data_IF_997836746099
#
_entry.id   IF_997836746099
#
_cell.length_a   1.000
_cell.length_b   1.000
_cell.length_c   1.000
_cell.angle_alpha   90.00
_cell.angle_beta   90.00
_cell.angle_gamma   90.00
#
_symmetry.space_group_name_H-M   'P 1'
#
loop_
_entity.id
_entity.type
_entity.pdbx_description
1 polymer ?
#
# COMPACT_ATOMS: atom_id res chain seq x y z
N UNK A 1 7.18 22.79 -5.95
CA UNK A 1 7.08 21.14 -6.25
C UNK A 1 6.13 20.29 -5.78
N UNK A 2 5.34 19.62 -5.96
CA UNK A 2 4.06 18.98 -5.25
C UNK A 2 5.25 17.91 -4.20
N UNK A 3 4.87 17.63 -2.61
CA UNK A 3 5.62 16.85 -1.85
C UNK A 3 4.24 15.38 -1.27
N UNK A 4 4.44 14.35 -2.01
CA UNK A 4 3.35 13.37 -1.28
C UNK A 4 3.73 12.55 -0.73
N UNK A 5 3.32 12.10 0.65
CA UNK A 5 3.69 11.10 1.23
C UNK A 5 2.63 9.74 1.23
N UNK A 6 2.76 8.43 1.10
CA UNK A 6 1.81 7.12 1.70
C UNK A 6 2.30 6.76 2.97
N UNK A 7 1.62 6.90 3.41
CA UNK A 7 1.90 6.36 4.76
C UNK A 7 0.88 4.46 5.51
N UNK A 8 1.64 3.39 5.11
CA UNK A 8 1.08 2.14 5.06
C UNK A 8 1.42 1.62 6.09
N UNK A 9 0.45 0.82 7.01
CA UNK A 9 0.85 0.33 8.13
C UNK A 9 0.85 -0.86 7.76
N UNK A 10 2.56 -0.85 8.82
CA UNK A 10 2.76 -2.80 7.84
C UNK A 10 2.30 -3.92 8.84
N UNK A 11 2.00 -4.74 8.19
CA UNK A 11 0.85 -6.02 8.26
C UNK A 11 -0.55 -5.71 9.14
N UNK A 12 -1.07 -4.39 9.47
CA UNK A 12 -1.88 -3.47 9.76
C UNK A 12 -2.86 -5.04 10.63
N UNK A 13 -3.50 -5.82 10.08
CA UNK A 13 -4.46 -6.54 10.43
C UNK A 13 -3.83 -7.33 11.93
N UNK A 14 -2.63 -8.08 11.46
CA UNK A 14 -1.49 -8.62 12.12
C UNK A 14 -0.99 -7.87 13.49
N UNK A 15 -0.55 -6.81 13.17
CA UNK A 15 -0.13 -5.73 14.33
C UNK A 15 -1.03 -5.64 15.36
N UNK A 16 -2.81 -5.00 14.75
CA UNK A 16 -3.63 -5.05 15.81
C UNK A 16 -4.18 -6.48 16.38
N UNK A 17 -4.05 -6.92 15.67
CA UNK A 17 -4.59 -8.55 16.63
C UNK A 17 -3.21 -9.06 17.48
N UNK A 18 -2.00 -8.81 17.64
CA UNK A 18 -1.30 -8.77 18.27
C UNK A 18 -1.12 -8.20 19.78
N UNK A 19 -1.02 -6.50 19.23
CA UNK A 19 -1.65 -5.83 20.53
C UNK A 19 -3.20 -5.77 20.92
N UNK A 20 -3.70 -6.73 20.47
CA UNK A 20 -4.93 -7.03 21.34
C UNK A 20 -4.69 -8.23 22.17
N UNK A 21 -4.07 -8.98 22.09
CA UNK A 21 -3.79 -10.40 22.75
C UNK A 21 -2.29 -10.87 22.29
N UNK A 22 -1.66 -10.16 23.56
CA UNK A 22 -0.32 -10.01 23.35
C UNK A 22 0.17 -11.20 24.15
N UNK A 23 -0.40 -12.55 24.83
CA UNK A 23 -0.10 -13.58 25.16
C UNK A 23 -0.63 -14.68 23.88
N UNK A 24 -1.10 -14.58 23.31
CA UNK A 24 -1.85 -15.26 22.12
C UNK A 24 -1.30 -15.04 20.51
N UNK A 25 -1.93 -14.28 20.04
CA UNK A 25 -1.75 -14.06 18.61
C UNK A 25 -0.54 -13.19 19.02
N UNK A 26 0.20 -12.18 19.66
CA UNK A 26 1.45 -11.59 20.07
C UNK A 26 2.51 -12.77 19.92
N UNK A 27 2.25 -13.78 20.65
CA UNK A 27 3.67 -14.68 20.78
C UNK A 27 3.76 -15.17 19.62
N UNK A 28 2.72 -15.37 18.37
CA UNK A 28 2.87 -16.44 17.22
C UNK A 28 3.94 -15.75 15.91
N UNK A 29 4.55 -16.25 16.24
CA UNK A 29 5.59 -15.90 14.73
C UNK A 29 4.62 -15.85 13.73
N UNK A 30 4.07 -17.11 13.23
CA UNK A 30 3.40 -17.30 12.60
C UNK A 30 1.66 -17.38 12.55
N UNK A 31 0.91 -15.98 12.11
CA UNK A 31 -0.29 -15.48 12.04
C UNK A 31 -0.74 -15.15 11.00
N UNK A 32 -2.05 -16.09 11.13
CA UNK A 32 -2.96 -15.42 9.67
C UNK A 32 -4.56 -14.60 10.38
N UNK A 33 -4.30 -13.77 9.68
CA UNK A 33 -5.72 -12.70 10.45
C UNK A 33 -6.74 -12.47 9.29
N UNK A 34 -7.90 -13.34 9.67
CA UNK A 34 -9.03 -13.63 8.53
C UNK A 34 -10.19 -14.25 8.66
N UNK A 35 -10.71 -15.08 8.05
CA UNK A 35 -11.71 -16.23 8.07
C UNK A 35 -11.30 -17.51 8.59
N UNK A 36 -11.81 -18.37 9.71
CA UNK A 36 -11.47 -19.75 10.35
C UNK A 36 -11.35 -20.80 9.57
N UNK A 37 -10.52 -21.42 10.17
CA UNK A 37 -9.92 -23.15 9.77
C UNK A 37 -11.32 -23.69 8.71
N UNK A 38 -12.40 -23.39 9.87
CA UNK A 38 -13.29 -24.28 9.36
C UNK A 38 -14.07 -23.74 8.24
N UNK A 39 -14.34 -21.86 7.93
CA UNK A 39 -15.12 -21.37 7.49
C UNK A 39 -14.57 -21.45 5.78
N UNK A 40 -15.35 -20.98 4.76
CA UNK A 40 -14.96 -20.42 3.54
C UNK A 40 -14.15 -19.33 3.47
N UNK A 41 -13.62 -18.87 4.43
CA UNK A 41 -13.18 -17.36 4.48
C UNK A 41 -11.46 -17.16 4.02
N UNK A 42 -11.46 -16.07 3.54
CA UNK A 42 -10.15 -15.65 3.28
C UNK A 42 -8.71 -15.00 4.12
N UNK A 43 -7.49 -14.95 3.62
CA UNK A 43 -6.70 -14.10 4.15
C UNK A 43 -6.93 -12.61 3.87
N UNK A 44 -7.15 -11.77 5.26
CA UNK A 44 -7.27 -10.65 4.68
C UNK A 44 -5.69 -10.00 5.11
N UNK A 45 -4.79 -10.76 6.18
CA UNK A 45 -3.18 -10.43 6.53
C UNK A 45 -3.20 -11.54 6.82
N UNK A 46 -1.38 -11.85 6.51
CA UNK A 46 -0.38 -12.84 7.55
C UNK A 46 0.60 -11.92 8.16
N UNK A 47 1.44 -12.52 9.08
CA UNK A 47 2.86 -12.10 9.52
C UNK A 47 3.79 -12.06 8.28
N UNK A 48 4.93 -11.25 8.43
CA UNK A 48 6.26 -11.10 7.33
C UNK A 48 6.79 -12.85 7.24
N UNK A 49 6.65 -13.71 8.38
CA UNK A 49 7.10 -14.82 8.52
C UNK A 49 6.08 -15.63 7.98
N UNK A 50 5.25 -15.93 7.96
CA UNK A 50 3.70 -16.75 7.46
C UNK A 50 3.88 -16.35 5.68
N UNK A 51 3.80 -14.72 5.53
CA UNK A 51 4.50 -14.32 3.98
C UNK A 51 5.86 -15.38 3.28
N UNK A 52 6.38 -15.90 4.12
CA UNK A 52 7.90 -16.71 3.44
C UNK A 52 7.12 -17.80 3.24
N UNK A 53 6.07 -18.19 3.50
CA UNK A 53 5.67 -19.49 2.96
C UNK A 53 4.88 -19.28 1.62
N UNK A 54 4.84 -18.32 1.07
CA UNK A 54 3.84 -18.15 -0.12
C UNK A 54 2.61 -17.74 0.17
N UNK A 55 1.89 -17.25 1.62
CA UNK A 55 0.86 -17.11 2.34
C UNK A 55 0.69 -15.39 1.89
N UNK A 56 -0.72 -15.31 1.02
CA UNK A 56 -1.13 -13.82 0.07
C UNK A 56 -2.41 -13.08 0.60
N UNK A 57 -2.62 -12.44 0.89
CA UNK A 57 -3.62 -11.42 0.95
C UNK A 57 -4.98 -12.17 0.07
N UNK A 58 -6.17 -11.86 0.62
CA UNK A 58 -6.96 -13.01 -0.75
C UNK A 58 -7.14 -13.96 -1.26
N UNK A 59 -5.78 -15.03 -0.49
CA UNK A 59 -5.68 -16.40 -0.18
C UNK A 59 -7.08 -17.06 0.51
N UNK A 60 -7.48 -17.64 0.11
CA UNK A 60 -8.64 -19.08 0.85
C UNK A 60 -7.42 -19.66 1.89
N UNK A 61 -7.99 -19.72 2.71
CA UNK A 61 -7.66 -20.09 4.44
C UNK A 61 -7.11 -21.74 4.46
N UNK A 62 -7.67 -22.10 3.83
CA UNK A 62 -7.64 -23.84 3.79
C UNK A 62 -6.37 -24.18 2.27
N UNK A 63 -5.99 -23.03 1.68
CA UNK A 63 -4.90 -23.04 0.99
C UNK A 63 -3.54 -22.44 1.63
N UNK A 64 -4.38 -21.48 2.17
CA UNK A 64 -3.31 -20.76 3.27
C UNK A 64 -2.24 -21.85 4.51
N UNK A 65 -3.37 -22.70 4.99
CA UNK A 65 -3.16 -23.81 5.52
C UNK A 65 -2.39 -25.08 5.42
N UNK A 66 -2.44 -25.11 4.24
CA UNK A 66 -1.75 -26.16 3.43
C UNK A 66 -0.46 -25.58 3.35
N UNK A 67 -0.12 -24.64 2.99
CA UNK A 67 1.24 -23.58 2.99
C UNK A 67 2.31 -23.29 4.18
N UNK A 68 1.18 -23.21 5.10
CA UNK A 68 1.90 -23.16 6.24
C UNK A 68 0.87 -23.61 7.70
N UNK A 69 0.96 -25.28 8.19
CA UNK A 69 0.34 -25.44 8.82
C UNK A 69 0.27 -25.23 10.29
N UNK A 70 1.26 -24.66 10.61
CA UNK A 70 1.53 -24.35 11.84
C UNK A 70 1.14 -22.87 11.78
N UNK A 71 0.66 -22.09 10.96
CA UNK A 71 -0.05 -20.86 11.30
C UNK A 71 -1.26 -20.95 12.22
N UNK A 72 -0.99 -19.81 13.10
CA UNK A 72 -2.25 -19.68 14.21
C UNK A 72 -3.34 -18.45 13.17
N UNK A 73 -4.68 -18.66 12.91
CA UNK A 73 -5.45 -18.05 12.50
C UNK A 73 -6.44 -17.45 13.12
N UNK A 74 -6.65 -15.93 13.48
CA UNK A 74 -7.62 -15.10 14.32
C UNK A 74 -8.43 -14.61 13.31
N UNK A 75 -9.36 -14.56 13.71
CA UNK A 75 -10.69 -13.41 13.36
C UNK A 75 -10.40 -12.04 12.97
N UNK A 76 -10.81 -11.50 12.17
CA UNK A 76 -10.22 -10.12 11.99
C UNK A 76 -10.66 -9.43 13.03
N UNK A 77 -10.08 -8.44 13.96
CA UNK A 77 -10.30 -7.42 14.99
C UNK A 77 -11.09 -6.23 14.63
N UNK A 78 -12.35 -6.11 13.97
CA UNK A 78 -12.81 -5.08 13.07
C UNK A 78 -12.90 -3.67 13.22
N UNK A 79 -13.48 -3.51 14.93
CA UNK A 79 -13.56 -2.79 15.74
C UNK A 79 -12.05 -1.89 16.23
N UNK A 80 -11.64 -2.92 16.71
CA UNK A 80 -10.06 -2.67 16.81
C UNK A 80 -9.15 -1.70 15.81
N UNK A 81 -9.29 -2.55 14.91
CA UNK A 81 -8.50 -1.50 13.30
C UNK A 81 -9.32 -0.63 13.10
N UNK A 82 -10.53 -0.22 13.10
CA UNK A 82 -11.05 0.93 13.38
C UNK A 82 -11.01 1.97 13.85
N UNK A 83 -10.47 1.22 14.94
CA UNK A 83 -10.65 2.48 16.11
C UNK A 83 -8.94 3.15 15.72
N UNK A 84 -7.89 2.03 15.71
CA UNK A 84 -6.55 1.87 15.30
C UNK A 84 -6.41 3.30 14.04
N UNK A 85 -6.80 2.83 12.82
CA UNK A 85 -7.09 3.47 11.74
C UNK A 85 -7.55 5.00 12.03
N UNK A 86 -8.52 5.32 12.57
CA UNK A 86 -8.59 6.15 13.51
C UNK A 86 -8.08 7.17 13.68
N UNK A 87 -7.32 6.78 15.07
CA UNK A 87 -6.16 7.34 15.78
C UNK A 87 -5.17 7.42 15.04
N UNK A 88 -4.43 6.69 13.67
CA UNK A 88 -3.28 7.26 13.34
C UNK A 88 -4.21 8.49 12.09
N UNK A 89 -4.85 8.13 11.78
CA UNK A 89 -5.37 9.39 11.19
C UNK A 89 -5.17 10.67 11.98
N UNK A 90 -6.01 10.59 12.74
CA UNK A 90 -5.95 11.78 13.59
C UNK A 90 -4.48 12.21 14.02
N UNK A 91 -3.37 11.52 14.46
CA UNK A 91 -1.76 11.57 14.36
C UNK A 91 -1.60 12.25 13.11
N UNK A 92 -1.76 11.35 11.74
CA UNK A 92 -1.51 12.21 10.63
C UNK A 92 -1.81 13.48 10.25
N UNK A 93 -2.97 14.08 10.88
CA UNK A 93 -3.68 15.74 10.40
C UNK A 93 -2.61 16.86 11.03
N UNK A 94 -1.78 15.96 11.93
CA UNK A 94 -0.85 16.99 13.02
C UNK A 94 0.36 17.55 11.74
N UNK A 95 0.48 17.07 11.03
CA UNK A 95 1.88 16.82 10.18
C UNK A 95 1.85 17.29 8.86
N UNK A 96 0.41 16.98 8.24
CA UNK A 96 -0.16 17.56 6.95
C UNK A 96 -1.33 18.14 6.98
N UNK A 97 -1.38 19.64 6.10
CA UNK A 97 -2.60 20.22 5.99
C UNK A 97 -4.40 19.04 5.25
N UNK A 98 -3.43 18.29 4.49
CA UNK A 98 -4.54 17.69 3.72
C UNK A 98 -3.96 16.09 3.92
N UNK A 99 -4.89 15.15 4.49
CA UNK A 99 -4.86 13.39 4.30
C UNK A 99 -6.11 12.73 4.01
N UNK A 100 -5.47 12.64 2.73
CA UNK A 100 -6.39 11.46 2.43
C UNK A 100 -6.58 10.08 2.50
N UNK A 101 -7.73 9.64 3.37
CA UNK A 101 -7.43 8.16 3.48
C UNK A 101 -7.93 7.17 2.53
N UNK A 102 -7.26 6.27 1.97
CA UNK A 102 -6.75 5.56 0.90
C UNK A 102 -7.67 3.85 0.89
N UNK A 103 -7.26 3.42 2.44
CA UNK A 103 -7.84 2.33 2.91
C UNK A 103 -7.84 2.56 4.43
N UNK A 104 -8.82 1.74 4.87
CA UNK A 104 -8.41 1.32 6.41
C UNK A 104 -6.88 1.89 6.99
N UNK A 105 -5.67 1.39 6.53
CA UNK A 105 -4.62 1.09 6.68
C UNK A 105 -3.46 2.01 5.90
N UNK A 106 -3.66 2.98 5.05
CA UNK A 106 -3.20 3.49 3.65
C UNK A 106 -3.98 5.04 3.93
N UNK A 107 -3.00 6.55 3.92
CA UNK A 107 -2.85 7.60 4.16
C UNK A 107 -1.99 8.14 3.03
N UNK A 108 -2.70 9.26 2.10
CA UNK A 108 -1.89 10.07 1.43
C UNK A 108 -1.86 11.22 2.25
N UNK A 109 -0.79 12.23 2.36
CA UNK A 109 -0.05 13.41 2.81
C UNK A 109 -0.05 14.34 2.09
N UNK A 110 -0.73 15.56 1.90
CA UNK A 110 -0.23 16.28 0.85
C UNK A 110 0.76 17.44 1.79
N UNK A 111 1.65 17.43 1.43
CA UNK A 111 2.97 18.30 2.45
C UNK A 111 3.12 19.46 1.77
N UNK A 112 2.82 19.72 0.41
CA UNK A 112 2.95 20.58 -0.74
C UNK A 112 2.39 22.55 0.10
N UNK A 113 3.70 23.01 0.10
CA UNK A 113 3.69 24.66 0.78
C UNK A 113 4.14 24.38 1.92
N UNK A 114 4.01 23.49 2.77
CA UNK A 114 4.82 23.50 4.15
C UNK A 114 6.69 23.59 4.75
N UNK A 115 7.42 23.56 3.19
CA UNK A 115 8.28 23.72 3.59
C UNK A 115 8.80 24.88 4.91
N UNK A 116 8.33 25.99 4.79
CA UNK A 116 8.74 26.77 6.40
C UNK A 116 8.68 26.31 7.51
N UNK A 117 7.38 25.24 7.13
CA UNK A 117 6.79 24.89 8.52
C UNK A 117 7.60 23.99 9.05
N UNK A 118 8.25 23.12 8.49
CA UNK A 118 9.32 22.02 8.63
C UNK A 118 10.64 22.73 8.72
N UNK A 119 11.29 23.84 8.58
CA UNK A 119 12.57 24.71 8.60
C UNK A 119 13.33 23.82 7.28
N UNK A 120 12.84 23.97 6.25
CA UNK A 120 13.29 23.17 4.80
C UNK A 120 13.80 22.26 4.85
N UNK A 121 13.51 20.87 5.55
CA UNK A 121 14.06 19.43 6.11
C UNK A 121 14.13 18.91 5.05
N UNK A 122 14.60 18.33 5.03
CA UNK A 122 14.41 16.93 3.98
C UNK A 122 13.24 15.91 3.77
N UNK A 123 12.32 15.95 2.97
CA UNK A 123 11.14 15.25 2.97
C UNK A 123 11.16 13.78 3.93
N UNK A 124 12.06 13.22 3.88
CA UNK A 124 12.65 11.47 4.36
C UNK A 124 12.62 12.08 6.32
N UNK A 125 13.11 13.27 6.81
CA UNK A 125 13.40 13.18 7.69
C UNK A 125 11.74 13.87 8.56
N UNK A 126 11.01 14.40 7.73
CA UNK A 126 9.36 14.32 8.23
C UNK A 126 8.98 13.08 8.26
N UNK A 127 8.76 12.47 6.95
CA UNK A 127 8.33 10.96 7.08
C UNK A 127 9.15 9.87 8.43
N UNK A 128 10.09 10.00 9.22
CA UNK A 128 10.62 9.00 9.91
C UNK A 128 10.06 10.43 10.93
N UNK A 129 10.12 11.38 11.41
CA UNK A 129 9.07 11.96 12.49
C UNK A 129 7.98 11.24 12.28
N UNK A 130 7.12 11.63 11.18
CA UNK A 130 5.58 11.02 11.39
C UNK A 130 5.95 9.21 11.82
N UNK A 131 6.50 8.65 11.13
CA UNK A 131 6.70 6.96 11.97
C UNK A 131 6.81 6.90 13.33
N UNK A 132 7.71 7.47 14.21
CA UNK A 132 8.09 7.60 15.19
C UNK A 132 7.27 8.63 16.01
N UNK A 133 5.93 9.29 15.64
CA UNK A 133 5.29 9.73 16.72
C UNK A 133 3.66 8.51 16.17
N UNK A 134 3.82 7.96 15.20
CA UNK A 134 2.33 7.09 15.17
C UNK A 134 3.19 5.87 15.65
N UNK A 135 4.57 5.73 16.36
CA UNK A 135 4.91 3.86 16.76
C UNK A 135 4.63 4.28 18.37
N UNK A 136 5.35 5.70 18.87
CA UNK A 136 4.98 6.13 20.08
C UNK A 136 3.52 6.08 20.55
N UNK A 137 2.42 6.48 19.61
CA UNK A 137 1.13 6.54 20.29
C UNK A 137 0.33 5.37 20.09
N UNK A 138 0.64 4.35 19.10
CA UNK A 138 -0.08 3.38 18.96
C UNK A 138 0.26 1.86 19.11
N UNK A 139 2.41 1.80 19.53
CA UNK A 139 2.64 1.07 19.25
C UNK A 139 2.84 -0.01 17.53
N UNK A 140 2.20 0.67 16.57
CA UNK A 140 1.90 0.23 15.14
C UNK A 140 2.98 0.80 14.41
N UNK A 141 4.16 0.12 13.60
CA UNK A 141 4.44 0.35 12.50
C UNK A 141 4.40 1.17 11.58
N UNK A 142 4.60 2.58 10.96
CA UNK A 142 4.37 2.28 9.69
C UNK A 142 5.83 2.69 8.36
N UNK A 143 5.55 1.92 6.88
CA UNK A 143 6.58 2.36 6.20
C UNK A 143 5.75 3.39 5.31
N UNK A 144 6.78 4.60 4.88
CA UNK A 144 6.18 5.65 4.38
C UNK A 144 7.34 6.02 3.16
N UNK A 145 6.33 5.93 2.17
CA UNK A 145 6.83 6.44 0.59
C UNK A 145 6.39 7.94 -0.05
N UNK A 146 7.33 8.43 -0.80
CA UNK A 146 7.39 9.90 -0.64
C UNK A 146 8.23 10.10 -2.35
N UNK A 147 7.10 11.04 -2.74
CA UNK A 147 7.53 11.31 -4.40
C UNK A 147 6.50 12.86 -4.68
N UNK A 148 6.69 12.86 -6.05
CA UNK A 148 5.76 14.18 -6.73
C UNK A 148 4.56 13.98 -6.95
N UNK A 149 4.19 12.54 -6.74
CA UNK A 149 2.80 12.22 -7.29
C UNK A 149 2.24 11.22 -6.00
N UNK A 150 0.75 10.69 -6.35
CA UNK A 150 0.37 9.16 -5.49
C UNK A 150 0.89 7.75 -6.00
N UNK A 151 1.59 7.99 -7.43
CA UNK A 151 1.92 6.46 -8.05
C UNK A 151 3.23 6.90 -7.44
N UNK A 152 4.21 7.67 -7.39
CA UNK A 152 5.57 7.64 -7.14
C UNK A 152 5.72 7.01 -5.19
N UNK A 153 5.25 7.61 -4.66
CA UNK A 153 4.54 7.86 -3.38
C UNK A 153 4.31 6.08 -2.88
N UNK A 154 3.19 5.45 -3.87
CA UNK A 154 2.64 4.55 -3.58
C UNK A 154 3.61 3.11 -4.23
N UNK A 155 4.33 3.44 -5.31
CA UNK A 155 5.62 2.62 -5.66
C UNK A 155 6.39 2.24 -4.78
N UNK A 156 6.77 3.63 -3.86
CA UNK A 156 8.00 4.20 -2.81
C UNK A 156 8.09 3.31 -1.74
N UNK A 157 6.53 3.29 -1.13
CA UNK A 157 5.89 2.81 0.07
C UNK A 157 6.16 1.31 0.00
N UNK A 158 6.20 0.61 -1.28
CA UNK A 158 6.08 -1.17 -1.34
C UNK A 158 7.65 -1.37 -1.16
N UNK A 159 8.37 -0.91 -1.93
CA UNK A 159 9.75 -0.87 -2.09
C UNK A 159 10.71 -0.44 -0.14
N UNK A 160 9.90 0.48 0.74
CA UNK A 160 10.13 0.74 1.88
C UNK A 160 9.68 -0.33 2.79
N UNK A 161 8.87 -1.39 2.63
CA UNK A 161 8.32 -2.24 3.40
C UNK A 161 9.31 -3.03 4.09
N UNK A 162 9.06 -3.97 5.15
CA UNK A 162 8.25 -3.43 6.69
C UNK A 162 9.01 -2.20 6.89
N UNK A 163 8.62 -1.21 7.83
CA UNK A 163 8.91 -0.11 8.81
C UNK A 163 9.85 0.61 8.45
N UNK A 164 10.16 1.13 6.93
CA UNK A 164 11.49 1.75 6.37
C UNK A 164 10.43 3.18 5.37
N UNK A 165 11.22 3.92 4.98
CA UNK A 165 11.15 5.03 4.65
C UNK A 165 11.99 5.23 3.31
N UNK A 166 10.83 5.26 2.05
CA UNK A 166 12.01 5.53 0.83
C UNK A 166 11.27 7.03 0.11
N UNK A 167 11.88 7.72 -0.10
CA UNK A 167 11.92 9.04 -0.95
C UNK A 167 12.33 9.26 -1.90
N UNK A 168 11.63 9.50 -3.27
CA UNK A 168 11.56 9.56 -4.65
C UNK A 168 12.19 10.91 -4.66
N UNK A 169 13.37 11.51 -5.06
CA UNK A 169 13.63 12.96 -5.08
C UNK A 169 12.73 13.49 -6.43
N UNK A 170 12.70 14.70 -6.91
CA UNK A 170 12.02 15.37 -8.16
C UNK A 170 13.17 15.43 -8.73
N UNK A 171 13.11 14.87 -9.95
CA UNK A 171 13.85 14.52 -11.38
C UNK A 171 13.85 13.42 -10.76
N UNK A 172 14.09 12.14 -10.05
CA UNK A 172 14.61 11.00 -9.78
C UNK A 172 13.23 9.80 -10.70
N UNK A 173 12.35 10.13 -10.63
CA UNK A 173 10.88 9.88 -11.15
C UNK A 173 11.24 8.40 -12.56
N UNK A 174 11.60 9.28 -13.13
CA UNK A 174 12.21 8.02 -14.23
C UNK A 174 12.97 7.19 -14.66
N UNK A 175 14.36 7.06 -13.39
CA UNK A 175 15.56 6.48 -13.22
C UNK A 175 14.50 5.61 -11.90
N UNK A 176 13.67 6.26 -11.02
CA UNK A 176 13.23 4.88 -9.94
C UNK A 176 12.43 3.92 -10.95
N UNK A 177 11.23 4.44 -12.07
CA UNK A 177 10.51 3.84 -12.50
C UNK A 177 11.11 2.84 -13.68
N UNK A 178 11.81 3.25 -13.95
CA UNK A 178 12.96 2.01 -15.18
C UNK A 178 13.34 1.08 -14.24
N UNK A 179 13.68 0.92 -12.98
CA UNK A 179 14.04 0.24 -12.38
C UNK A 179 12.93 -1.22 -11.74
N UNK A 180 12.05 -0.29 -12.12
CA UNK A 180 11.14 -1.33 -11.92
C UNK A 180 10.11 -2.39 -12.18
N UNK A 181 9.85 -3.44 -11.87
CA UNK A 181 8.89 -4.54 -12.84
C UNK A 181 7.36 -3.98 -13.20
N UNK A 182 6.33 -4.49 -14.27
CA UNK A 182 5.52 -3.79 -14.64
C UNK A 182 4.36 -4.39 -13.84
N UNK A 183 4.48 -5.82 -12.93
CA UNK A 183 3.87 -6.37 -11.71
C UNK A 183 3.93 -5.50 -10.31
N UNK A 184 5.02 -4.43 -10.16
CA UNK A 184 5.32 -2.95 -9.23
C UNK A 184 4.13 -1.92 -9.61
N UNK A 185 4.02 -2.04 -10.52
CA UNK A 185 2.68 -0.83 -11.12
C UNK A 185 1.37 -1.53 -10.45
N UNK A 186 1.08 -0.24 -9.55
CA UNK A 186 -0.19 0.07 -9.16
C UNK A 186 -1.42 -0.64 -10.27
N UNK A 187 -2.50 -1.39 -9.59
CA UNK A 187 -3.29 -1.81 -11.05
C UNK A 187 -3.25 -3.02 -11.90
N UNK A 188 -1.65 -3.45 -12.05
CA UNK A 188 -1.26 -4.27 -13.53
C UNK A 188 -1.87 -5.94 -12.46
N UNK A 189 -2.77 -6.50 -12.69
CA UNK A 189 -3.12 -7.30 -11.57
C UNK A 189 -2.08 -8.43 -12.21
N UNK A 190 -2.58 -9.75 -12.15
CA UNK A 190 -1.81 -10.79 -12.55
C UNK A 190 -2.36 -11.51 -14.00
N UNK A 191 -3.43 -11.26 -14.19
CA UNK A 191 -3.84 -11.37 -15.69
C UNK A 191 -3.56 -10.27 -16.90
N UNK A 192 -3.26 -9.12 -16.47
CA UNK A 192 -2.81 -8.01 -17.09
C UNK A 192 -1.23 -8.59 -17.10
N UNK A 193 -0.82 -8.75 -16.51
CA UNK A 193 0.83 -9.28 -16.40
C UNK A 193 1.37 -10.27 -17.60
N UNK A 194 0.42 -11.17 -17.12
CA UNK A 194 0.55 -12.75 -18.22
C UNK A 194 0.27 -12.11 -19.44
N UNK A 195 -0.54 -11.53 -19.60
CA UNK A 195 -0.79 -11.15 -20.89
C UNK A 195 0.18 -9.83 -21.74
N UNK A 196 0.59 -8.54 -21.07
CA UNK A 196 1.99 -8.20 -21.26
C UNK A 196 3.44 -9.33 -21.57
N UNK A 197 3.81 -10.16 -20.68
CA UNK A 197 4.51 -10.87 -20.19
C UNK A 197 4.67 -12.06 -21.59
N UNK A 198 3.51 -12.36 -22.17
CA UNK A 198 3.03 -13.32 -23.26
C UNK A 198 3.80 -12.22 -24.51
N UNK A 199 3.89 -11.13 -24.71
CA UNK A 199 4.79 -10.07 -25.22
C UNK A 199 5.79 -9.92 -25.09
N UNK A 200 6.60 -10.22 -24.17
CA UNK A 200 7.92 -9.61 -23.92
C UNK A 200 8.25 -8.59 -23.38
N UNK A 201 6.52 -8.06 -22.91
CA UNK A 201 6.57 -6.84 -21.81
C UNK A 201 6.54 -6.78 -20.49
N UNK A 202 7.72 -7.20 -19.41
CA UNK A 202 7.35 -7.62 -18.36
C UNK A 202 8.04 -6.49 -16.93
N UNK A 203 9.33 -5.81 -17.62
CA UNK A 203 9.58 -4.43 -16.89
C UNK A 203 9.35 -2.69 -17.39
N UNK A 204 9.30 -1.94 -16.53
CA UNK A 204 8.96 -0.66 -16.83
C UNK A 204 9.88 -0.38 -18.35
N UNK A 205 11.12 -0.72 -18.18
CA UNK A 205 11.73 -0.67 -19.44
C UNK A 205 11.59 -1.12 -20.46
N UNK A 206 10.84 -2.56 -20.76
CA UNK A 206 10.38 -2.96 -21.99
C UNK A 206 9.56 -2.44 -22.78
N UNK A 207 8.65 -1.04 -21.60
CA UNK A 207 7.79 -0.73 -22.29
C UNK A 207 8.00 1.10 -22.53
N UNK A 208 8.98 1.16 -21.98
CA UNK A 208 9.11 3.20 -21.66
C UNK A 208 9.79 3.37 -23.14
N UNK A 209 10.00 2.70 -23.93
CA UNK A 209 11.00 3.36 -25.26
C UNK A 209 9.73 3.76 -26.36
N UNK A 210 8.31 3.15 -25.83
CA UNK A 210 7.56 2.70 -26.82
C UNK A 210 6.45 4.30 -26.48
N UNK A 211 5.87 4.97 -27.70
CA UNK A 211 4.72 5.76 -27.92
C UNK A 211 3.14 4.71 -27.48
N UNK A 212 2.30 5.69 -27.73
CA UNK A 212 1.03 4.94 -27.17
C UNK A 212 0.51 3.76 -28.03
N UNK A 213 1.09 4.60 -29.78
CA UNK A 213 0.49 3.84 -30.67
C UNK A 213 0.91 2.43 -30.62
N UNK A 214 2.39 2.39 -31.08
CA UNK A 214 3.27 1.20 -30.97
C UNK A 214 3.02 0.22 -29.55
N UNK A 215 2.75 0.55 -28.40
CA UNK A 215 2.51 -0.16 -27.23
C UNK A 215 0.86 -0.99 -27.30
N UNK A 216 0.12 0.40 -27.99
CA UNK A 216 -0.94 -0.74 -28.36
C UNK A 216 -1.20 -1.84 -29.29
N UNK A 217 -0.14 -1.57 -30.40
CA UNK A 217 -0.01 -2.88 -31.35
C UNK A 217 0.32 -3.80 -30.54
N UNK A 218 2.12 -3.70 -29.75
CA UNK A 218 2.59 -4.79 -29.61
C UNK A 218 2.19 -5.48 -28.15
N UNK A 219 1.33 -4.45 -27.67
CA UNK A 219 0.97 -5.42 -25.90
C UNK A 219 -0.44 -5.68 -26.51
N UNK A 220 -0.62 -5.45 -27.94
CA UNK A 220 -2.33 -6.22 -28.13
C UNK A 220 -3.29 -5.09 -27.16
N UNK A 221 -3.34 -4.67 -26.70
CA UNK A 221 -4.06 -3.26 -25.74
C UNK A 221 -5.16 -2.61 -26.58
N UNK A 222 -5.88 -1.94 -25.58
CA UNK A 222 -6.97 -1.13 -26.58
C UNK A 222 -6.91 0.19 -26.05
N UNK A 223 -6.86 1.07 -26.98
CA UNK A 223 -6.55 2.63 -27.01
C UNK A 223 -6.32 3.00 -25.08
N UNK A 224 -7.70 2.61 -24.50
CA UNK A 224 -7.68 2.76 -22.76
C UNK A 224 -6.58 2.17 -22.20
N UNK A 225 -6.44 1.36 -22.31
CA UNK A 225 -5.03 0.45 -21.53
C UNK A 225 -3.65 1.05 -22.38
N UNK A 226 -3.07 1.18 -23.05
CA UNK A 226 -2.30 1.56 -23.86
C UNK A 226 -1.98 2.62 -23.57
N UNK A 227 -2.78 3.76 -23.39
CA UNK A 227 -2.53 5.45 -22.42
C UNK A 227 -2.49 4.78 -21.35
N UNK A 228 -3.33 4.42 -20.18
CA UNK A 228 -3.02 4.13 -19.06
C UNK A 228 -1.95 3.48 -17.97
N UNK A 229 -1.13 2.47 -19.13
CA UNK A 229 0.17 1.67 -19.14
C UNK A 229 0.97 2.52 -19.14
N UNK A 230 1.20 3.64 -20.66
CA UNK A 230 2.03 4.87 -20.84
C UNK A 230 2.28 5.42 -19.81
N UNK A 231 0.80 6.44 -19.40
CA UNK A 231 1.01 7.03 -17.89
C UNK A 231 1.70 6.48 -16.80
N UNK A 232 1.50 5.41 -16.80
CA UNK A 232 2.07 4.93 -15.03
C UNK A 232 3.45 4.81 -15.52
N UNK A 233 4.07 4.26 -16.65
CA UNK A 233 5.57 3.80 -16.69
C UNK A 233 6.28 5.69 -16.83
N UNK A 234 5.74 6.42 -17.34
CA UNK A 234 5.95 7.46 -17.17
C UNK A 234 5.84 8.41 -15.87
N UNK A 235 5.30 7.61 -15.24
CA UNK A 235 5.48 9.00 -14.02
C UNK A 235 4.17 9.55 -13.83
N UNK A 236 3.11 9.46 -14.91
CA UNK A 236 2.27 10.33 -15.07
C UNK A 236 1.14 10.41 -14.37
N UNK A 237 0.47 10.74 -13.08
CA UNK A 237 -0.13 10.95 -11.94
C UNK A 237 -0.79 12.21 -12.00
N UNK A 238 -1.69 12.80 -12.05
CA UNK A 238 -2.43 14.18 -11.91
C UNK A 238 -3.08 14.00 -10.74
N UNK A 239 -3.31 13.00 -10.03
CA UNK A 239 -4.55 12.72 -9.09
C UNK A 239 -3.70 13.83 -7.82
N UNK A 240 -4.76 14.83 -7.44
CA UNK A 240 -4.69 15.06 -5.86
C UNK A 240 -5.07 14.62 -4.72
N UNK A 241 -4.24 15.01 -3.75
CA UNK A 241 -4.24 14.22 -2.53
C UNK A 241 -5.55 15.07 -2.11
N UNK A 242 -6.82 14.18 -1.60
CA UNK A 242 -8.60 15.02 -1.42
C UNK A 242 -8.66 14.58 0.20
N UNK A 243 -9.18 15.91 0.82
CA UNK A 243 -10.17 15.55 1.64
C UNK A 243 -11.41 14.74 1.74
N UNK A 244 -10.88 13.36 1.87
CA UNK A 244 -12.40 12.41 1.57
C UNK A 244 -13.37 12.08 2.66
N UNK A 245 -14.11 13.46 2.82
CA UNK A 245 -14.97 13.01 4.23
C UNK A 245 -15.33 11.35 4.07
N UNK A 246 -15.30 10.64 5.35
CA UNK A 246 -15.60 9.18 5.06
C UNK A 246 -17.46 9.20 5.00
N UNK A 247 -17.55 8.71 3.77
CA UNK A 247 -19.07 8.61 3.23
C UNK A 247 -19.28 7.35 4.18
N UNK A 248 -19.83 7.52 5.39
CA UNK A 248 -20.24 5.84 6.40
C UNK A 248 -20.71 5.07 5.42
N UNK A 249 -20.30 3.79 5.34
CA UNK A 249 -20.65 2.75 4.17
C UNK A 249 -22.26 2.79 5.11
N UNK A 250 -23.28 3.06 4.97
CA UNK A 250 -24.20 2.36 4.83
C UNK A 250 -24.65 1.13 4.98
N UNK A 251 -24.79 0.28 6.29
CA UNK A 251 -24.38 -1.18 6.05
C UNK A 251 -25.75 -1.43 5.49
N UNK A 252 -24.99 -2.90 4.55
CA UNK A 252 -26.28 -3.40 3.47
C UNK A 252 -27.33 -4.04 4.58
N UNK A 253 -27.47 -4.14 5.59
CA UNK A 253 -28.54 -4.37 6.58
C UNK A 253 -29.86 -4.20 6.53
N UNK A 254 -30.50 -3.10 5.86
CA UNK A 254 -31.59 -3.07 5.73
C UNK A 254 -32.37 -2.89 4.28
N UNK A 255 -32.04 -4.43 3.65
CA UNK A 255 -33.23 -4.74 2.99
C UNK A 255 -33.28 -6.30 2.77
N UNK A 256 -33.90 -6.47 3.70
CA UNK A 256 -34.89 -7.94 3.84
C UNK A 256 -36.53 -7.42 3.85
#
# INVERSE_FOLDING_TARGET
MRRILLADADAFYVAVARALDPEGAGRAPLLIVGGSRESRGVVCSASYETRKFGVRSAMPIARALRLCPDAMCVPVPMKACGQKSAEIRHLLHRFAPIVEGASIDEWYLDLTGTEGVYQYEPLAATAERIRAAVHAATGLTLSIGGGTNKLIAKMAVAQAKPDGVLIVAPGAEETFLRSCTLAEIPLVGPKFQARLGARGLITVEDVFPYDIATLRQRGALTAREATWLWNRVHGVDEAGVAHREEIGRASCRERV
#
